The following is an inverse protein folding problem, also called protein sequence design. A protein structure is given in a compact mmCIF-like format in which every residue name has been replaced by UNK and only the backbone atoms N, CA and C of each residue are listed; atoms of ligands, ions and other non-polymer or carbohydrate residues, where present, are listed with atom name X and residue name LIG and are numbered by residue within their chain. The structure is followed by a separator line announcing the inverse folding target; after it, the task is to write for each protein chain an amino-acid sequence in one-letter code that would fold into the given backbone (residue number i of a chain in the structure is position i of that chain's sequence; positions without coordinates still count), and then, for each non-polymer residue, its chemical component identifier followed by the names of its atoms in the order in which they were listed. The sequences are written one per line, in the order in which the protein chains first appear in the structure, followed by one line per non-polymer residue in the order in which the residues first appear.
data_IF_735471340759
#
_entry.id   IF_735471340759
#
_cell.length_a   1.000
_cell.length_b   1.000
_cell.length_c   1.000
_cell.angle_alpha   90.00
_cell.angle_beta   90.00
_cell.angle_gamma   90.00
#
_symmetry.space_group_name_H-M   'P 1'
#
loop_
_entity.id
_entity.type
_entity.pdbx_description
1 polymer ?
#
# COMPACT_ATOMS: atom_id res chain seq x y z
N UNK A 1 -12.14 -0.70 -15.66
CA UNK A 1 -13.80 -0.68 -15.36
C UNK A 1 -13.53 -2.04 -16.13
N UNK A 2 -13.22 -2.34 -17.37
CA UNK A 2 -13.55 -4.01 -17.78
C UNK A 2 -12.98 -5.16 -16.87
N UNK A 3 -11.41 -5.10 -16.42
CA UNK A 3 -11.06 -5.80 -15.55
C UNK A 3 -11.46 -5.86 -14.33
N UNK A 4 -12.24 -5.27 -13.68
CA UNK A 4 -12.81 -5.13 -12.50
C UNK A 4 -14.45 -6.06 -12.78
N UNK A 5 -14.75 -5.38 -13.83
CA UNK A 5 -16.09 -6.41 -14.28
C UNK A 5 -15.82 -7.56 -14.40
N UNK A 6 -14.80 -8.17 -14.86
CA UNK A 6 -14.56 -9.40 -15.12
C UNK A 6 -14.03 -10.38 -14.06
N UNK A 7 -13.33 -9.47 -12.57
CA UNK A 7 -13.27 -10.10 -11.94
C UNK A 7 -14.68 -10.36 -10.68
N UNK A 8 -15.07 -9.62 -11.42
CA UNK A 8 -16.94 -9.88 -10.39
C UNK A 8 -17.12 -10.50 -10.91
N UNK A 9 -17.55 -10.92 -12.20
CA UNK A 9 -18.21 -11.66 -12.87
C UNK A 9 -17.73 -13.53 -12.49
N UNK A 10 -16.44 -13.41 -12.80
CA UNK A 10 -15.87 -14.68 -12.11
C UNK A 10 -16.39 -15.68 -10.98
N UNK A 11 -16.34 -14.40 -10.02
CA UNK A 11 -16.76 -14.58 -8.51
C UNK A 11 -17.51 -15.24 -8.53
N UNK A 12 -18.86 -14.89 -9.34
CA UNK A 12 -20.30 -14.81 -9.26
C UNK A 12 -20.87 -15.90 -9.98
N UNK A 13 -20.08 -16.79 -10.80
CA UNK A 13 -20.51 -18.04 -11.65
C UNK A 13 -19.69 -19.10 -11.47
N UNK A 14 -18.60 -18.89 -10.54
CA UNK A 14 -18.08 -20.13 -9.76
C UNK A 14 -18.32 -20.46 -8.61
N UNK A 15 -19.72 -20.17 -7.96
CA UNK A 15 -20.66 -20.41 -6.93
C UNK A 15 -21.31 -21.75 -6.69
N UNK A 16 -20.58 -22.72 -5.28
CA UNK A 16 -21.23 -23.41 -5.01
C UNK A 16 -20.60 -24.03 -3.83
N UNK A 17 -20.83 -24.36 -2.34
CA UNK A 17 -22.01 -23.67 -1.89
C UNK A 17 -21.61 -23.08 -0.59
N UNK A 18 -22.26 -22.06 -0.74
CA UNK A 18 -21.89 -20.73 0.52
C UNK A 18 -20.75 -20.83 1.53
N UNK A 19 -19.86 -21.65 1.90
CA UNK A 19 -18.94 -21.99 3.10
C UNK A 19 -17.42 -21.60 2.60
N UNK A 20 -17.08 -22.59 1.22
CA UNK A 20 -15.96 -22.98 0.13
C UNK A 20 -16.18 -21.26 -0.93
N UNK A 21 -17.17 -20.68 -0.93
CA UNK A 21 -17.18 -19.69 -1.66
C UNK A 21 -16.55 -18.44 -0.44
N UNK A 22 -16.90 -18.65 0.48
CA UNK A 22 -16.21 -17.34 1.50
C UNK A 22 -14.95 -17.50 2.01
N UNK A 23 -14.26 -18.47 2.02
CA UNK A 23 -12.63 -18.50 2.33
C UNK A 23 -11.99 -18.05 0.70
N UNK A 24 -12.51 -18.13 -0.52
CA UNK A 24 -12.24 -17.68 -1.44
C UNK A 24 -11.85 -16.16 -1.71
N UNK A 25 -13.50 -15.76 -1.55
CA UNK A 25 -13.56 -14.35 -0.93
C UNK A 25 -12.80 -13.74 -0.53
N UNK A 26 -12.04 -14.15 0.91
CA UNK A 26 -11.40 -13.55 1.70
C UNK A 26 -9.86 -13.66 0.70
N UNK A 27 -9.51 -14.91 0.62
CA UNK A 27 -8.18 -14.59 0.14
C UNK A 27 -8.55 -13.85 -1.59
N UNK A 28 -9.17 -13.79 -1.95
CA UNK A 28 -9.80 -12.95 -3.48
C UNK A 28 -9.08 -11.24 -2.63
N UNK A 29 -10.06 -11.06 -1.98
CA UNK A 29 -9.37 -9.69 -0.90
C UNK A 29 -8.66 -9.30 -0.42
N UNK A 30 -7.46 -10.12 0.13
CA UNK A 30 -6.69 -9.86 0.34
C UNK A 30 -5.42 -9.71 -0.68
N UNK A 31 -5.49 -10.53 -1.77
CA UNK A 31 -4.82 -10.33 -2.87
C UNK A 31 -5.29 -8.89 -3.30
N UNK A 32 -6.18 -8.52 -3.73
CA UNK A 32 -6.79 -7.19 -4.10
C UNK A 32 -5.68 -5.63 -3.26
N UNK A 33 -6.20 -6.27 -2.29
CA UNK A 33 -6.04 -4.64 -0.88
C UNK A 33 -4.53 -5.13 -1.03
N UNK A 34 -3.61 -5.85 -0.87
CA UNK A 34 -2.24 -6.19 -1.46
C UNK A 34 -1.81 -5.42 -2.71
N UNK A 35 -2.31 -5.76 -3.71
CA UNK A 35 -2.08 -5.48 -4.66
C UNK A 35 -2.34 -3.77 -4.84
N UNK A 36 -3.08 -3.78 -4.52
CA UNK A 36 -3.38 -2.17 -4.23
C UNK A 36 -2.57 -1.08 -3.41
N UNK A 37 -2.09 -1.54 -2.20
CA UNK A 37 -1.34 -1.33 -1.45
C UNK A 37 0.05 -0.52 -2.08
N UNK A 38 0.89 -0.88 -2.83
CA UNK A 38 1.78 -0.08 -2.78
C UNK A 38 1.81 0.70 -3.90
N UNK A 39 0.29 0.66 -4.80
CA UNK A 39 0.52 1.83 -5.76
C UNK A 39 -0.24 2.92 -5.37
N UNK A 40 -1.28 2.55 -3.67
CA UNK A 40 -1.99 3.35 -2.89
C UNK A 40 -0.80 4.55 -2.14
N UNK A 41 0.07 3.58 -1.55
CA UNK A 41 1.42 4.33 -1.01
C UNK A 41 2.14 5.39 -2.04
N UNK A 42 2.52 4.54 -3.19
CA UNK A 42 3.41 5.55 -4.34
C UNK A 42 2.59 6.73 -4.62
N UNK A 43 1.63 6.84 -4.77
CA UNK A 43 0.72 8.12 -5.11
C UNK A 43 0.34 8.97 -3.90
N UNK A 44 0.27 8.30 -2.69
CA UNK A 44 0.26 9.83 -1.51
C UNK A 44 -0.94 10.30 -1.10
N UNK A 45 -1.90 9.93 -1.30
CA UNK A 45 -3.51 10.43 -1.08
C UNK A 45 -3.26 10.26 0.18
N UNK A 46 -2.58 9.98 1.20
CA UNK A 46 -2.77 10.18 2.54
C UNK A 46 -3.08 11.45 2.74
N UNK A 47 -4.03 11.68 3.04
CA UNK A 47 -4.79 12.90 3.23
C UNK A 47 -3.81 14.40 4.09
N UNK A 48 -3.31 14.72 3.20
CA UNK A 48 -1.77 15.93 4.21
C UNK A 48 -3.17 16.73 4.78
N UNK A 49 -3.16 16.61 6.30
CA UNK A 49 -3.69 16.95 7.47
C UNK A 49 -2.75 18.65 7.15
N UNK A 50 -3.05 18.76 6.55
CA UNK A 50 -2.36 20.63 6.40
C UNK A 50 -3.63 21.67 7.17
N UNK A 51 -3.17 21.00 8.76
CA UNK A 51 -2.98 21.98 9.70
C UNK A 51 -2.57 23.14 10.42
N UNK A 52 -1.00 22.23 9.52
CA UNK A 52 0.36 23.12 10.03
C UNK A 52 0.78 24.03 8.50
N UNK A 53 0.57 23.66 7.66
CA UNK A 53 1.38 24.32 5.97
C UNK A 53 0.86 25.56 6.09
N UNK A 54 -0.21 26.27 6.94
CA UNK A 54 0.14 27.99 6.91
C UNK A 54 1.02 28.74 7.38
N UNK A 55 2.12 27.91 8.13
CA UNK A 55 3.19 28.55 8.92
C UNK A 55 4.80 27.87 8.46
N UNK A 56 4.61 26.93 7.39
CA UNK A 56 6.33 26.18 7.41
C UNK A 56 6.28 26.60 6.00
N UNK A 57 7.79 26.80 5.92
CA UNK A 57 8.51 27.26 4.99
C UNK A 57 8.49 26.03 4.27
N UNK A 58 8.37 26.22 2.49
CA UNK A 58 8.51 25.18 1.82
C UNK A 58 9.32 23.89 1.29
N UNK A 59 10.56 24.83 2.18
CA UNK A 59 11.45 23.50 2.10
C UNK A 59 11.25 22.46 3.30
N UNK A 60 10.73 22.62 4.02
CA UNK A 60 10.60 21.82 5.72
C UNK A 60 9.19 20.78 5.03
N UNK A 61 8.51 20.98 3.74
CA UNK A 61 7.32 20.67 3.49
C UNK A 61 8.20 18.88 3.02
N UNK A 62 9.14 19.19 2.12
CA UNK A 62 9.53 18.18 1.23
C UNK A 62 10.34 17.57 2.21
N UNK A 63 11.14 17.68 3.63
CA UNK A 63 11.89 17.44 4.33
C UNK A 63 10.94 16.19 5.50
N UNK A 64 9.97 16.92 6.08
CA UNK A 64 8.77 16.42 6.31
C UNK A 64 8.22 15.14 5.65
N UNK A 65 8.19 15.23 4.46
CA UNK A 65 7.31 13.96 3.81
C UNK A 65 8.17 13.25 3.42
N UNK A 66 9.64 13.33 3.48
CA UNK A 66 10.53 12.04 3.01
C UNK A 66 10.92 11.47 3.83
N UNK A 67 10.30 12.28 5.49
CA UNK A 67 11.32 11.55 7.43
C UNK A 67 9.44 10.54 7.22
N UNK A 68 8.68 10.89 6.80
CA UNK A 68 7.51 10.51 6.96
C UNK A 68 6.93 9.21 6.26
N UNK A 69 7.43 9.36 4.56
CA UNK A 69 7.94 8.53 3.90
C UNK A 69 8.56 7.06 4.40
N UNK A 70 9.92 7.89 4.71
CA UNK A 70 10.86 6.64 5.43
C UNK A 70 10.79 5.91 6.52
N UNK A 71 9.32 6.77 7.33
CA UNK A 71 9.34 5.68 8.85
C UNK A 71 8.45 4.83 8.42
N UNK A 72 7.11 5.15 7.45
CA UNK A 72 6.16 4.02 6.43
C UNK A 72 6.87 3.33 5.88
N UNK A 73 8.09 3.41 5.46
CA UNK A 73 8.96 2.54 5.02
C UNK A 73 9.57 1.25 5.68
N UNK A 74 10.49 1.92 6.99
CA UNK A 74 11.12 1.00 8.31
C UNK A 74 9.22 0.04 8.63
N UNK A 75 8.53 0.60 8.99
CA UNK A 75 7.65 -0.12 9.72
C UNK A 75 6.87 -0.96 8.72
N UNK A 76 6.60 -0.73 7.29
CA UNK A 76 6.41 -1.87 6.55
C UNK A 76 7.38 -2.99 6.35
N UNK A 77 9.03 -2.84 6.48
CA UNK A 77 10.10 -3.56 6.43
C UNK A 77 9.62 -4.76 8.00
N UNK A 78 9.22 -3.81 8.79
CA UNK A 78 8.24 -5.05 10.23
C UNK A 78 7.35 -5.86 9.88
N UNK A 79 6.35 -5.16 9.42
CA UNK A 79 5.63 -6.13 8.98
C UNK A 79 5.63 -7.26 8.01
N UNK A 80 6.41 -6.91 6.57
CA UNK A 80 7.15 -7.62 5.94
C UNK A 80 7.73 -9.04 6.70
N UNK A 81 8.27 -8.51 7.40
CA UNK A 81 9.65 -9.66 8.01
C UNK A 81 8.83 -10.56 9.08
N UNK A 82 7.34 -9.67 9.70
CA UNK A 82 6.62 -10.82 10.74
C UNK A 82 5.70 -11.68 9.77
N UNK A 83 5.46 -11.46 8.62
CA UNK A 83 4.44 -12.40 7.72
C UNK A 83 5.24 -13.27 7.24
N UNK A 84 6.61 -12.46 6.48
CA UNK A 84 7.60 -13.66 6.53
C UNK A 84 7.64 -14.97 7.41
N UNK A 85 7.82 -14.81 8.63
CA UNK A 85 7.92 -15.63 9.46
C UNK A 85 6.90 -16.62 9.46
N UNK A 86 5.24 -15.89 9.87
CA UNK A 86 3.98 -16.61 9.68
C UNK A 86 3.98 -17.36 8.55
N UNK A 87 4.56 -17.11 7.05
CA UNK A 87 4.42 -18.24 6.07
C UNK A 87 5.46 -19.02 6.36
N UNK A 88 6.64 -19.26 6.72
CA UNK A 88 7.92 -20.17 7.40
C UNK A 88 6.85 -21.13 8.07
N UNK A 89 6.20 -20.77 8.99
CA UNK A 89 5.29 -21.35 10.05
C UNK A 89 3.93 -22.05 9.06
N UNK A 90 3.35 -21.53 8.66
CA UNK A 90 2.01 -22.33 8.19
C UNK A 90 2.55 -23.13 6.42
N UNK A 91 3.99 -22.76 6.45
CA UNK A 91 4.43 -24.35 5.64
C UNK A 91 5.06 -25.30 6.46
N UNK A 92 5.63 -25.36 7.79
CA UNK A 92 6.26 -26.14 8.38
C UNK A 92 4.88 -26.96 8.95
N UNK A 93 3.60 -26.09 9.50
CA UNK A 93 2.88 -26.49 9.96
C UNK A 93 1.66 -27.72 9.14
N UNK A 94 2.13 -27.22 8.14
CA UNK A 94 1.56 -28.27 6.72
C UNK A 94 -0.01 -27.40 6.75
N UNK A 95 -0.48 -25.73 7.31
CA UNK A 95 -1.44 -25.23 7.70
C UNK A 95 -2.57 -25.02 6.04
N UNK A 96 -3.97 -25.63 6.26
CA UNK A 96 -4.54 -25.51 5.07
C UNK A 96 -6.01 -24.67 5.47
N UNK A 97 -6.97 -24.03 4.74
CA UNK A 97 -7.95 -23.67 4.70
C UNK A 97 -9.20 -24.91 5.10
N UNK A 98 -9.98 -24.25 5.90
CA UNK A 98 -11.25 -25.29 6.21
C UNK A 98 -11.67 -26.21 5.17
N UNK A 99 -12.34 -25.91 4.44
CA UNK A 99 -13.05 -25.78 3.73
C UNK A 99 -12.51 -25.98 2.27
N UNK A 100 -11.39 -25.24 1.38
CA UNK A 100 -10.67 -25.44 0.29
C UNK A 100 -9.56 -26.28 0.32
N UNK A 101 -9.40 -26.63 1.79
CA UNK A 101 -7.93 -27.12 2.10
C UNK A 101 -6.57 -26.51 0.77
N UNK A 102 -6.73 -25.07 0.58
CA UNK A 102 -5.40 -24.57 -0.05
C UNK A 102 -4.69 -24.49 1.05
N UNK A 103 -3.38 -24.85 0.78
CA UNK A 103 -1.71 -24.21 1.61
C UNK A 103 -1.88 -22.43 1.83
N UNK A 104 -2.24 -22.36 2.76
CA UNK A 104 -2.10 -21.25 3.80
C UNK A 104 -0.59 -20.50 3.34
N UNK A 105 -0.02 -21.26 2.99
CA UNK A 105 1.42 -20.85 2.90
C UNK A 105 1.63 -19.89 1.84
N UNK A 106 0.93 -20.57 0.58
CA UNK A 106 1.28 -19.57 -0.61
C UNK A 106 0.72 -18.08 -0.55
N UNK A 107 -0.91 -17.78 -0.05
CA UNK A 107 -1.35 -16.51 0.56
C UNK A 107 -0.52 -15.48 1.35
N UNK A 108 0.05 -16.11 2.21
CA UNK A 108 0.85 -15.24 2.96
C UNK A 108 2.00 -14.98 2.27
N UNK A 109 2.70 -16.35 1.45
CA UNK A 109 4.19 -15.55 0.40
C UNK A 109 4.02 -14.31 -0.02
N UNK A 110 2.86 -14.38 -1.03
CA UNK A 110 2.43 -12.93 -1.82
C UNK A 110 1.88 -12.29 -0.93
N UNK A 111 1.33 -11.72 0.29
CA UNK A 111 0.85 -10.83 0.85
C UNK A 111 2.97 -10.41 1.73
N UNK A 112 3.68 -11.13 2.23
CA UNK A 112 4.88 -10.81 2.63
C UNK A 112 5.53 -9.99 1.29
N UNK A 113 5.51 -10.48 0.14
CA UNK A 113 6.15 -9.94 -0.98
C UNK A 113 5.75 -9.07 -1.71
N UNK A 114 3.96 -8.55 -1.50
CA UNK A 114 3.41 -7.47 -1.55
C UNK A 114 3.78 -5.89 -0.90
N UNK A 115 3.99 -6.77 0.28
CA UNK A 115 4.44 -5.53 2.01
C UNK A 115 5.87 -5.15 1.33
N UNK A 116 7.00 -6.38 0.95
CA UNK A 116 8.16 -5.72 0.97
C UNK A 116 8.13 -4.80 -0.53
N UNK A 117 7.36 -5.14 -1.53
CA UNK A 117 7.13 -4.09 -2.32
C UNK A 117 6.84 -3.01 -1.86
N UNK A 118 5.45 -2.73 -1.27
CA UNK A 118 5.14 -1.26 -0.75
C UNK A 118 6.34 -0.63 0.11
N UNK A 119 7.00 -1.89 0.87
CA UNK A 119 8.15 -0.60 1.62
C UNK A 119 9.23 -0.27 0.67
N UNK A 120 9.48 -1.28 -0.80
CA UNK A 120 10.57 -0.22 -1.24
C UNK A 120 10.07 0.89 -2.37
N UNK A 121 8.35 0.88 -2.55
CA UNK A 121 7.98 2.19 -2.93
C UNK A 121 8.17 3.38 -1.99
N UNK A 122 7.97 3.11 -1.11
CA UNK A 122 7.40 3.99 0.54
C UNK A 122 9.06 4.42 0.67
N UNK A 123 10.44 4.18 0.25
CA UNK A 123 11.26 4.39 0.34
C UNK A 123 11.75 4.81 -0.90
N UNK A 124 11.36 4.63 -2.16
CA UNK A 124 12.31 5.31 -3.39
C UNK A 124 11.27 6.72 -3.03
N UNK A 125 9.79 6.90 -2.82
CA UNK A 125 9.19 8.29 -2.42
C UNK A 125 10.00 9.16 -1.08
N UNK A 126 10.52 8.49 -0.24
CA UNK A 126 11.26 9.13 0.68
C UNK A 126 12.52 9.87 -0.21
N UNK A 127 13.44 8.88 -0.71
CA UNK A 127 14.21 9.78 -1.64
C UNK A 127 14.05 10.70 -2.36
N UNK A 128 13.06 10.54 -3.41
CA UNK A 128 12.39 11.31 -4.58
C UNK A 128 12.38 12.97 -4.07
N UNK A 129 11.76 12.79 -2.34
CA UNK A 129 11.71 13.65 -1.43
C UNK A 129 12.65 14.85 -1.46
N UNK A 130 13.87 13.65 -0.79
CA UNK A 130 15.20 14.15 -0.83
C UNK A 130 15.61 15.09 -1.85
N UNK A 131 15.39 14.80 -3.15
CA UNK A 131 15.68 15.39 -3.73
C UNK A 131 14.77 16.39 -4.52
N UNK A 132 14.20 16.97 -3.64
CA UNK A 132 12.95 17.72 -4.34
C UNK A 132 12.39 17.60 -5.33
N UNK A 133 12.35 16.62 -6.28
CA UNK A 133 10.83 16.03 -7.11
C UNK A 133 9.84 15.65 -6.51
N UNK A 134 9.36 16.11 -5.15
CA UNK A 134 8.27 15.06 -4.72
C UNK A 134 6.85 15.69 -5.65
N UNK A 135 5.73 15.41 -5.71
CA UNK A 135 4.58 15.46 -6.36
C UNK A 135 4.10 16.88 -5.62
N UNK A 136 4.69 16.82 -4.22
CA UNK A 136 4.11 17.94 -3.38
C UNK A 136 4.38 19.04 -3.39
N UNK A 137 5.83 19.17 -4.03
CA UNK A 137 6.85 20.40 -3.82
C UNK A 137 6.48 21.38 -4.59
N UNK A 138 6.33 22.51 -4.16
CA UNK A 138 5.51 23.83 -4.22
C UNK A 138 5.61 24.17 -5.81
N UNK A 139 5.30 24.30 -6.50
CA UNK A 139 5.42 25.16 -7.86
C UNK A 139 5.54 26.40 -8.05
N UNK A 140 6.10 26.77 -9.69
CA UNK A 140 6.45 28.15 -9.60
C UNK A 140 5.15 29.29 -9.18
N UNK A 141 4.10 28.63 -9.56
CA UNK A 141 2.74 29.32 -9.35
C UNK A 141 1.95 29.68 -8.30
N UNK A 142 2.30 29.45 -7.06
CA UNK A 142 1.94 29.67 -5.77
C UNK A 142 2.91 30.53 -4.91
N UNK A 143 3.92 31.92 -5.59
CA UNK A 143 4.40 32.89 -5.46
C UNK A 143 3.66 34.06 -6.27
N UNK A 144 3.05 33.71 -7.63
CA UNK A 144 2.13 34.78 -7.90
C UNK A 144 0.90 35.53 -7.76
N UNK A 145 -0.05 34.52 -6.90
CA UNK A 145 -0.90 34.98 -5.89
C UNK A 145 -0.44 36.11 -4.90
N UNK A 146 0.62 36.01 -4.41
CA UNK A 146 0.59 36.45 -3.14
C UNK A 146 1.69 37.53 -3.65
N UNK A 147 1.72 38.20 -4.51
CA UNK A 147 3.10 39.08 -4.92
C UNK A 147 1.62 39.87 -5.61
N UNK A 148 0.80 39.44 -6.15
CA UNK A 148 -0.41 40.14 -7.26
C UNK A 148 -1.62 41.43 -6.00
N UNK A 149 -1.36 40.82 -4.91
CA UNK A 149 -2.39 41.77 -3.57
C UNK A 149 -1.52 42.74 -2.37
N UNK A 150 -0.03 42.62 -3.02
CA UNK A 150 0.26 43.96 -2.16
C UNK A 150 0.69 45.33 -3.17
#
# INVERSE_FOLDING_TARGET
MSITCADVALRYFFNSPLHSATELTRILMAIVVFCGLPVACVREEHITVDLLDSFSPKAVINIRQAVMNLIAAVAMVGIAWRVQALAFRAMEYGDTTEFLRLPVHYVTFFISAMSAITSLALFYNGVRYLFGRGPLSPGPQDTSIKETNL
#
